data_IF_266529673339
#
_entry.id   IF_266529673339
#
_cell.length_a   1.000
_cell.length_b   1.000
_cell.length_c   1.000
_cell.angle_alpha   90.00
_cell.angle_beta   90.00
_cell.angle_gamma   90.00
#
_symmetry.space_group_name_H-M   'P 1'
#
loop_
_entity.id
_entity.type
_entity.pdbx_description
1 polymer ?
#
# COMPACT_ATOMS: atom_id res chain seq x y z
N UNK A 1 -28.02 6.70 65.06
CA UNK A 1 -29.13 6.10 66.03
C UNK A 1 -30.58 6.43 64.27
N UNK A 2 -30.72 4.60 64.28
CA UNK A 2 -31.92 4.41 62.86
C UNK A 2 -33.01 4.56 63.29
N UNK A 3 -34.06 4.43 62.42
CA UNK A 3 -35.08 5.61 62.10
C UNK A 3 -36.53 4.84 62.78
N UNK A 4 -37.86 5.35 62.00
CA UNK A 4 -38.20 5.42 60.88
C UNK A 4 -39.65 6.22 60.59
N UNK A 5 -40.37 7.02 59.85
CA UNK A 5 -41.81 6.97 59.31
C UNK A 5 -42.58 7.06 58.27
N UNK A 6 -42.41 6.35 57.31
CA UNK A 6 -43.78 6.27 56.22
C UNK A 6 -44.41 7.27 55.42
N UNK A 7 -44.44 7.16 53.95
CA UNK A 7 -45.97 7.45 53.28
C UNK A 7 -45.94 7.29 52.02
N UNK A 8 -46.30 6.12 51.52
CA UNK A 8 -46.55 5.84 49.90
C UNK A 8 -47.41 6.90 48.93
N UNK A 9 -47.00 6.94 47.78
CA UNK A 9 -47.73 7.31 46.44
C UNK A 9 -46.89 7.58 45.07
N UNK A 10 -46.87 7.12 44.00
CA UNK A 10 -47.44 7.18 42.77
C UNK A 10 -47.20 8.52 41.85
N UNK A 11 -46.23 8.33 41.31
CA UNK A 11 -46.33 9.59 39.74
C UNK A 11 -45.65 8.83 38.90
N UNK A 12 -45.38 8.44 37.49
CA UNK A 12 -44.72 7.85 36.54
C UNK A 12 -43.75 8.96 35.86
N UNK A 13 -42.58 8.26 35.56
CA UNK A 13 -41.50 8.41 34.66
C UNK A 13 -41.45 7.31 34.10
N UNK A 14 -42.29 7.20 32.65
CA UNK A 14 -40.70 6.63 32.07
C UNK A 14 -39.74 7.49 31.04
N UNK A 15 -38.83 6.37 31.69
CA UNK A 15 -37.31 7.02 31.33
C UNK A 15 -37.35 5.77 29.67
N UNK A 16 -38.01 6.86 28.77
CA UNK A 16 -37.39 6.42 27.52
C UNK A 16 -36.08 6.79 27.56
N UNK A 17 -35.28 5.39 28.18
CA UNK A 17 -33.91 5.35 27.43
C UNK A 17 -34.03 5.38 26.20
N UNK A 18 -33.54 6.59 25.33
CA UNK A 18 -33.08 6.66 24.30
C UNK A 18 -31.87 6.42 23.96
N UNK A 19 -31.57 5.00 23.95
CA UNK A 19 -31.04 4.16 23.37
C UNK A 19 -30.62 4.72 22.01
N UNK A 20 -29.53 5.66 22.06
CA UNK A 20 -28.25 6.06 20.93
C UNK A 20 -27.63 5.12 20.43
N UNK A 21 -28.63 3.97 19.86
CA UNK A 21 -27.88 3.18 19.03
C UNK A 21 -28.29 3.20 17.60
N UNK A 22 -28.12 4.08 16.85
CA UNK A 22 -27.89 4.39 15.73
C UNK A 22 -26.70 5.32 15.49
N UNK A 23 -25.79 4.93 15.14
CA UNK A 23 -24.64 5.01 14.10
C UNK A 23 -24.97 4.90 12.97
N UNK A 24 -25.82 6.14 12.49
CA UNK A 24 -25.47 6.87 11.86
C UNK A 24 -24.71 7.78 11.20
N UNK A 25 -23.44 8.12 10.57
CA UNK A 25 -23.47 7.29 9.09
C UNK A 25 -21.78 7.35 8.61
N UNK A 26 -21.19 6.79 7.95
CA UNK A 26 -19.93 7.14 7.77
C UNK A 26 -19.43 8.05 6.43
N UNK A 27 -20.24 8.95 6.06
CA UNK A 27 -20.34 10.38 5.33
C UNK A 27 -20.99 11.44 6.16
N UNK A 28 -19.87 11.96 6.26
CA UNK A 28 -19.62 13.38 7.17
C UNK A 28 -19.33 14.61 5.93
N UNK A 29 -21.21 15.33 6.03
CA UNK A 29 -21.55 16.64 5.24
C UNK A 29 -20.13 17.39 4.99
N UNK A 30 -19.41 18.21 5.94
CA UNK A 30 -18.18 18.93 6.10
C UNK A 30 -17.08 18.27 5.05
N UNK A 31 -16.99 16.99 5.01
CA UNK A 31 -16.00 16.69 3.99
C UNK A 31 -16.21 16.18 2.88
N UNK A 32 -17.19 16.68 1.89
CA UNK A 32 -18.10 16.15 1.20
C UNK A 32 -16.85 16.73 0.00
N UNK A 33 -16.25 17.69 0.35
CA UNK A 33 -15.69 18.16 -1.19
C UNK A 33 -14.20 17.34 -1.46
N UNK A 34 -13.83 16.36 -0.29
CA UNK A 34 -12.31 15.53 -0.25
C UNK A 34 -12.85 14.10 -0.37
N UNK A 35 -14.05 13.63 0.33
CA UNK A 35 -14.81 12.36 0.44
C UNK A 35 -14.83 11.57 -1.11
N UNK A 36 -14.30 10.73 -1.88
CA UNK A 36 -14.10 9.63 -2.53
C UNK A 36 -15.45 8.64 -2.36
N UNK A 37 -15.85 8.71 -1.33
CA UNK A 37 -17.50 7.88 -0.99
C UNK A 37 -18.53 8.93 -1.20
N UNK A 38 -19.05 8.76 -2.28
CA UNK A 38 -20.94 9.43 -2.66
C UNK A 38 -22.04 9.24 -2.12
N UNK A 39 -22.05 7.66 -1.61
CA UNK A 39 -22.86 7.13 -1.37
C UNK A 39 -23.32 7.66 0.45
N UNK A 40 -23.85 8.83 0.49
CA UNK A 40 -24.68 8.87 1.91
C UNK A 40 -25.07 7.75 2.70
N UNK A 41 -25.88 6.94 2.01
CA UNK A 41 -26.51 5.57 2.86
C UNK A 41 -25.91 4.61 3.48
N UNK A 42 -24.55 4.51 2.74
CA UNK A 42 -23.30 3.30 2.95
C UNK A 42 -22.85 3.56 4.77
N UNK A 43 -23.60 2.13 5.10
CA UNK A 43 -22.92 2.16 6.55
C UNK A 43 -21.61 1.06 6.41
N UNK A 44 -21.52 0.32 5.80
CA UNK A 44 -20.65 -1.04 5.42
C UNK A 44 -19.11 -0.16 4.65
N UNK A 45 -17.91 -0.40 4.46
CA UNK A 45 -17.01 0.41 3.82
C UNK A 45 -17.18 -0.24 2.06
N UNK A 46 -17.99 -2.06 2.18
CA UNK A 46 -18.23 -1.90 1.12
C UNK A 46 -19.46 -1.83 0.11
N UNK A 47 -20.07 -0.79 1.08
CA UNK A 47 -21.12 -0.37 0.41
C UNK A 47 -21.00 0.91 -0.58
N UNK A 48 -19.80 1.77 -0.18
CA UNK A 48 -19.31 3.02 -0.54
C UNK A 48 -19.15 2.95 -1.94
N UNK A 49 -19.82 4.17 -2.77
CA UNK A 49 -19.58 4.15 -4.05
C UNK A 49 -19.12 5.72 -4.71
N UNK A 50 -18.70 5.75 -5.97
CA UNK A 50 -17.71 7.28 -6.12
C UNK A 50 -17.48 6.74 -7.40
N UNK A 51 -18.24 7.88 -8.96
CA UNK A 51 -17.54 7.66 -10.07
C UNK A 51 -17.82 9.50 -10.25
N UNK A 52 -16.82 9.48 -11.47
CA UNK A 52 -16.38 10.97 -11.73
C UNK A 52 -17.44 10.83 -13.18
N UNK A 53 -18.74 11.61 -12.87
CA UNK A 53 -19.71 11.52 -13.92
C UNK A 53 -19.29 11.91 -14.76
N UNK A 54 -20.02 11.95 -16.22
CA UNK A 54 -19.95 12.54 -17.38
C UNK A 54 -18.66 12.56 -17.85
N UNK A 55 -17.43 11.83 -17.29
CA UNK A 55 -16.07 11.70 -17.82
C UNK A 55 -16.01 10.72 -18.70
N UNK A 56 -15.01 11.04 -19.45
CA UNK A 56 -14.24 10.16 -20.31
C UNK A 56 -13.17 9.94 -20.14
N UNK A 57 -12.73 8.17 -19.36
CA UNK A 57 -11.01 7.94 -19.00
C UNK A 57 -10.35 7.85 -19.78
N UNK A 58 -9.08 8.63 -19.51
CA UNK A 58 -8.17 8.31 -20.42
C UNK A 58 -7.70 7.08 -20.66
N UNK A 59 -7.59 6.51 -21.72
CA UNK A 59 -6.69 5.11 -22.33
C UNK A 59 -5.18 4.52 -21.57
N UNK A 60 -5.36 3.74 -21.09
CA UNK A 60 -3.93 3.11 -21.05
C UNK A 60 -3.24 3.51 -21.59
N UNK A 61 -1.74 3.51 -22.01
CA UNK A 61 -0.82 3.69 -23.20
C UNK A 61 -0.81 2.21 -23.59
N UNK A 62 -0.30 1.88 -24.68
CA UNK A 62 0.22 0.66 -25.13
C UNK A 62 1.49 -0.20 -25.29
N UNK A 63 2.54 1.09 -24.22
CA UNK A 63 3.49 0.84 -23.70
C UNK A 63 4.12 1.49 -22.60
N UNK A 64 4.37 0.94 -21.28
CA UNK A 64 4.85 2.18 -20.22
C UNK A 64 6.41 2.37 -20.63
N UNK A 65 6.86 1.79 -21.33
CA UNK A 65 8.22 2.61 -21.38
C UNK A 65 8.91 3.38 -21.75
N UNK A 66 8.38 4.70 -21.24
CA UNK A 66 8.63 6.42 -21.55
C UNK A 66 9.48 7.07 -20.35
N UNK A 67 9.27 8.25 -20.24
CA UNK A 67 10.35 8.77 -18.98
C UNK A 67 9.15 9.21 -18.06
N UNK A 68 9.61 9.13 -16.81
CA UNK A 68 8.66 9.08 -15.73
C UNK A 68 9.14 10.61 -14.92
N UNK A 69 8.41 11.00 -14.04
CA UNK A 69 9.40 12.35 -12.80
C UNK A 69 8.63 11.93 -11.69
N UNK A 70 9.51 11.59 -10.64
CA UNK A 70 8.59 11.40 -9.05
C UNK A 70 9.20 12.63 -8.60
N UNK A 71 8.05 12.77 -7.84
CA UNK A 71 7.43 14.37 -6.82
C UNK A 71 6.79 14.28 -5.61
N UNK A 72 7.21 15.07 -4.37
CA UNK A 72 6.34 14.76 -3.48
C UNK A 72 5.82 16.21 -3.56
N UNK A 73 3.94 16.12 -3.49
CA UNK A 73 3.49 17.30 -3.88
C UNK A 73 3.68 18.50 -3.18
N UNK A 74 3.98 17.81 -1.73
CA UNK A 74 4.30 19.09 -0.37
C UNK A 74 5.71 19.25 -0.44
N UNK A 75 6.42 18.82 -1.38
CA UNK A 75 7.57 19.49 -1.86
C UNK A 75 7.93 19.84 -2.98
N UNK A 76 7.26 20.11 -3.73
CA UNK A 76 7.47 20.37 -4.97
C UNK A 76 6.98 22.21 -5.36
N UNK A 77 6.09 22.61 -5.66
CA UNK A 77 5.53 24.11 -5.88
C UNK A 77 4.83 24.31 -4.95
N UNK A 78 4.27 25.33 -4.24
CA UNK A 78 3.17 25.78 -3.33
C UNK A 78 2.50 27.16 -4.53
N UNK A 79 1.37 26.46 -4.71
CA UNK A 79 0.42 27.20 -5.90
C UNK A 79 -0.78 27.75 -4.89
N UNK A 80 -1.13 27.20 -3.61
CA UNK A 80 -2.60 27.79 -3.24
C UNK A 80 -1.89 27.88 -1.70
N UNK A 81 -1.22 28.46 -1.45
CA UNK A 81 -1.09 29.37 0.31
C UNK A 81 -2.58 28.94 1.11
N UNK A 82 -3.74 29.33 0.67
CA UNK A 82 -5.16 29.03 1.47
C UNK A 82 -4.73 27.36 2.22
N UNK A 83 -4.50 26.81 1.74
CA UNK A 83 -4.21 24.97 2.19
C UNK A 83 -3.19 24.60 2.90
N UNK A 84 -2.45 25.72 3.11
CA UNK A 84 -1.01 25.12 3.64
C UNK A 84 -1.42 24.85 5.47
N UNK A 85 -2.65 25.39 6.04
CA UNK A 85 -2.92 24.84 6.91
C UNK A 85 -4.35 24.45 7.12
N UNK A 86 -4.20 23.06 6.47
CA UNK A 86 -6.15 22.69 5.87
C UNK A 86 -6.40 22.09 7.49
N UNK A 87 -5.89 21.88 8.16
CA UNK A 87 -6.53 21.08 9.70
C UNK A 87 -6.85 22.28 10.54
N UNK A 88 -6.63 23.88 10.20
CA UNK A 88 -6.92 24.64 11.28
C UNK A 88 -6.05 24.95 12.67
N UNK A 89 -4.61 23.79 12.72
CA UNK A 89 -4.07 23.85 13.98
C UNK A 89 -2.65 24.86 13.43
N UNK A 90 -2.25 25.57 14.78
CA UNK A 90 -1.26 26.42 14.41
C UNK A 90 0.38 26.01 13.99
N UNK A 91 0.30 24.80 13.62
CA UNK A 91 1.20 24.15 13.47
C UNK A 91 1.21 22.73 12.65
N UNK A 92 1.19 23.25 11.04
CA UNK A 92 1.22 22.57 10.11
C UNK A 92 2.09 22.49 9.03
N UNK A 93 2.86 23.83 8.57
CA UNK A 93 3.97 23.87 8.17
C UNK A 93 5.22 24.48 8.49
N UNK A 94 6.12 23.94 7.94
CA UNK A 94 7.74 24.78 8.52
C UNK A 94 8.47 23.96 7.29
N UNK A 95 8.72 25.12 6.48
CA UNK A 95 9.43 25.37 5.02
C UNK A 95 10.63 24.75 5.53
N UNK A 96 11.29 25.14 6.42
CA UNK A 96 12.88 24.91 6.90
C UNK A 96 13.01 23.60 7.86
N UNK A 97 12.29 23.24 8.39
CA UNK A 97 11.58 22.03 8.75
C UNK A 97 11.97 20.26 7.74
N UNK A 98 12.05 19.19 8.32
CA UNK A 98 12.19 18.46 7.73
C UNK A 98 11.09 17.60 7.64
N UNK A 99 9.70 17.83 8.81
CA UNK A 99 8.77 16.95 8.91
C UNK A 99 7.22 17.67 8.67
N UNK A 100 7.25 18.57 9.04
CA UNK A 100 6.22 19.57 8.96
C UNK A 100 5.63 19.48 7.13
N UNK A 101 4.72 20.42 6.74
CA UNK A 101 4.33 20.55 5.61
C UNK A 101 5.07 21.57 5.12
N UNK A 102 5.79 21.76 3.63
CA UNK A 102 6.27 22.87 2.90
C UNK A 102 5.38 23.49 2.80
N UNK A 103 3.89 23.44 1.97
CA UNK A 103 2.90 23.67 1.06
C UNK A 103 2.81 23.35 -0.17
N UNK A 104 3.36 22.25 -0.98
CA UNK A 104 3.17 21.93 -1.88
C UNK A 104 1.87 21.69 -2.56
N UNK A 105 1.24 22.10 -3.00
CA UNK A 105 0.24 21.38 -3.85
C UNK A 105 -0.06 21.12 -5.13
N UNK A 106 -1.83 20.69 -5.97
CA UNK A 106 -2.14 20.42 -7.18
C UNK A 106 -1.72 21.51 -7.83
N UNK A 107 -2.47 22.84 -7.38
CA UNK A 107 -2.13 23.93 -8.42
C UNK A 107 -0.72 24.61 -8.55
N UNK A 108 0.13 24.30 -7.51
CA UNK A 108 1.68 24.23 -7.80
C UNK A 108 2.54 23.33 -9.07
N UNK A 109 1.57 21.77 -9.02
CA UNK A 109 1.40 20.93 -9.78
C UNK A 109 1.01 21.33 -11.15
N UNK A 110 0.17 21.85 -11.38
CA UNK A 110 -0.67 22.29 -12.55
C UNK A 110 0.19 23.37 -13.48
N UNK A 111 0.53 24.15 -12.80
CA UNK A 111 1.78 25.89 -12.89
C UNK A 111 3.23 25.07 -13.72
N UNK A 112 3.21 24.16 -13.18
CA UNK A 112 4.71 23.29 -13.63
C UNK A 112 4.31 22.03 -14.98
N UNK A 113 3.20 22.00 -15.21
CA UNK A 113 3.40 20.76 -16.69
C UNK A 113 3.92 21.08 -17.59
N UNK A 114 4.05 22.66 -18.35
CA UNK A 114 4.78 23.12 -19.02
C UNK A 114 6.45 22.55 -19.14
N UNK A 115 6.82 23.08 -17.77
CA UNK A 115 8.19 22.64 -17.48
C UNK A 115 8.23 21.37 -17.67
N UNK A 116 7.76 20.29 -16.91
CA UNK A 116 7.50 18.66 -16.93
C UNK A 116 7.69 18.15 -18.74
N UNK A 117 6.61 18.84 -19.14
CA UNK A 117 6.13 18.33 -20.25
C UNK A 117 7.40 19.00 -21.63
N UNK A 118 8.09 20.12 -21.18
CA UNK A 118 9.15 20.39 -22.10
C UNK A 118 10.44 19.30 -22.17
N UNK A 119 10.75 18.93 -20.86
CA UNK A 119 12.01 18.00 -20.28
C UNK A 119 11.49 16.52 -20.85
N UNK A 120 10.33 16.28 -21.74
CA UNK A 120 10.12 15.17 -22.33
C UNK A 120 9.49 13.87 -21.45
N UNK A 121 8.90 14.06 -20.30
CA UNK A 121 8.07 13.77 -19.53
C UNK A 121 6.95 13.25 -19.94
N UNK A 122 6.54 11.85 -19.67
CA UNK A 122 5.53 11.23 -20.16
C UNK A 122 4.76 10.83 -18.90
N UNK A 123 4.96 10.12 -17.24
CA UNK A 123 4.43 9.86 -16.42
C UNK A 123 4.97 11.03 -15.46
N UNK A 124 3.79 11.14 -14.52
CA UNK A 124 4.18 11.54 -13.63
C UNK A 124 3.69 10.49 -12.23
N UNK A 125 4.70 10.45 -11.45
CA UNK A 125 4.60 9.42 -10.46
C UNK A 125 4.62 10.73 -8.88
N UNK A 126 3.12 10.54 -8.56
CA UNK A 126 3.10 11.48 -7.35
C UNK A 126 3.22 10.39 -5.87
N UNK A 127 4.54 10.79 -5.27
CA UNK A 127 4.78 9.81 -4.12
C UNK A 127 4.29 10.64 -3.04
N UNK A 128 3.53 9.41 -2.19
CA UNK A 128 3.04 9.70 -0.99
C UNK A 128 1.36 9.16 -1.53
N UNK A 129 0.71 8.85 -0.60
CA UNK A 129 -0.14 8.89 -0.69
C UNK A 129 -1.36 9.94 -0.79
N UNK A 130 -2.39 9.97 -1.68
CA UNK A 130 -3.58 11.20 -1.81
C UNK A 130 -4.05 11.47 -0.49
N UNK A 131 -4.23 10.43 0.71
CA UNK A 131 -4.84 10.73 1.54
C UNK A 131 -4.82 10.92 2.82
N UNK A 132 -6.01 11.74 3.47
CA UNK A 132 -5.74 12.31 4.96
C UNK A 132 -4.63 11.61 5.96
N UNK A 133 -3.67 12.72 5.82
CA UNK A 133 -2.76 12.28 6.89
C UNK A 133 -2.30 13.61 8.72
N UNK A 134 -1.92 13.27 9.28
CA UNK A 134 -1.40 14.10 10.20
C UNK A 134 -0.37 15.05 9.52
N UNK A 135 -0.48 16.12 9.85
CA UNK A 135 0.16 17.66 9.83
C UNK A 135 1.60 17.02 9.67
N UNK A 136 2.46 16.06 10.48
CA UNK A 136 3.92 16.10 10.72
C UNK A 136 3.79 14.83 10.20
N UNK A 137 3.27 14.48 8.56
CA UNK A 137 3.61 13.60 8.02
C UNK A 137 3.49 13.76 6.79
N UNK A 138 4.05 14.61 6.11
CA UNK A 138 4.23 15.42 4.82
C UNK A 138 4.83 14.59 4.05
N UNK A 139 5.29 13.26 4.61
CA UNK A 139 5.49 12.53 3.20
C UNK A 139 4.61 11.79 2.60
N UNK A 140 3.15 11.36 3.23
CA UNK A 140 1.82 11.09 2.83
C UNK A 140 2.06 9.87 3.00
N UNK A 141 2.83 8.80 3.81
CA UNK A 141 2.88 7.24 3.84
C UNK A 141 1.82 7.01 5.33
N UNK A 142 1.32 8.15 5.97
CA UNK A 142 0.60 7.56 6.70
C UNK A 142 -1.22 7.48 6.88
N UNK A 143 -1.67 7.16 5.76
CA UNK A 143 -2.78 7.82 5.79
C UNK A 143 -3.81 7.21 6.87
N UNK A 144 -4.98 8.27 6.88
CA UNK A 144 -6.16 8.22 8.31
C UNK A 144 -6.91 7.67 7.97
N UNK A 145 -7.07 7.73 6.29
CA UNK A 145 -8.72 7.23 5.69
C UNK A 145 -8.29 7.35 4.58
N UNK A 146 -8.78 5.94 3.75
CA UNK A 146 -8.75 5.78 2.51
C UNK A 146 -9.89 6.46 1.36
N UNK A 147 -10.66 6.53 1.95
CA UNK A 147 -12.08 7.94 1.17
C UNK A 147 -11.46 9.14 1.34
N UNK A 148 -10.84 9.55 1.84
CA UNK A 148 -10.74 10.92 2.05
C UNK A 148 -9.31 11.43 1.96
N UNK A 149 -9.72 12.52 1.06
CA UNK A 149 -8.43 13.43 0.50
C UNK A 149 -7.47 14.28 1.14
N UNK A 150 -6.52 13.94 1.04
CA UNK A 150 -5.96 15.01 2.02
C UNK A 150 -5.81 16.96 1.57
N UNK A 151 -6.74 17.39 3.09
CA UNK A 151 -7.27 18.92 2.44
C UNK A 151 -5.79 19.45 2.05
N UNK A 152 -4.68 19.41 2.37
CA UNK A 152 -3.41 20.17 1.90
C UNK A 152 -3.37 19.72 0.84
N UNK A 153 -3.31 19.25 -0.20
CA UNK A 153 -3.10 19.09 -1.19
C UNK A 153 -4.81 19.51 -2.47
N UNK A 154 -5.70 19.45 -1.98
CA UNK A 154 -6.87 20.29 -2.29
C UNK A 154 -7.92 19.41 -2.78
N UNK A 155 -9.05 20.10 -3.14
CA UNK A 155 -10.44 18.84 -3.28
C UNK A 155 -10.10 17.73 -4.26
N UNK A 156 -11.37 17.35 -4.59
CA UNK A 156 -11.64 16.56 -5.55
C UNK A 156 -11.74 16.94 -6.81
N UNK A 157 -12.46 18.22 -6.83
CA UNK A 157 -12.35 19.00 -8.09
C UNK A 157 -11.31 19.56 -8.79
N UNK A 158 -9.90 19.50 -8.05
CA UNK A 158 -8.83 20.18 -8.28
C UNK A 158 -7.82 18.94 -8.37
N UNK A 159 -8.04 17.39 -7.99
CA UNK A 159 -7.59 16.76 -8.29
C UNK A 159 -8.07 16.38 -10.07
N UNK A 160 -9.14 16.38 -9.92
CA UNK A 160 -9.79 15.96 -11.61
C UNK A 160 -9.19 17.24 -12.16
N UNK A 161 -9.26 18.47 -12.35
CA UNK A 161 -8.41 19.34 -12.76
C UNK A 161 -6.90 19.60 -13.27
N UNK A 162 -6.15 18.70 -11.83
CA UNK A 162 -4.81 18.30 -12.74
C UNK A 162 -4.78 17.40 -13.13
N UNK A 163 -5.20 16.53 -13.31
CA UNK A 163 -5.26 15.28 -13.60
C UNK A 163 -5.67 15.00 -15.52
N UNK A 164 -7.12 16.08 -15.53
CA UNK A 164 -7.19 16.28 -16.99
C UNK A 164 -6.16 17.23 -17.56
N UNK A 165 -5.68 17.92 -16.83
CA UNK A 165 -4.61 19.23 -17.83
C UNK A 165 -3.29 18.20 -17.86
N UNK A 166 -2.61 17.02 -17.01
CA UNK A 166 -1.69 16.22 -17.68
C UNK A 166 -2.45 15.46 -18.60
N UNK A 167 -3.64 14.90 -18.87
CA UNK A 167 -4.20 13.84 -19.85
C UNK A 167 -4.40 14.56 -20.76
N UNK A 168 -4.55 15.95 -21.00
CA UNK A 168 -4.17 17.16 -22.14
C UNK A 168 -2.85 17.18 -22.79
N UNK A 169 -2.27 16.92 -21.61
CA UNK A 169 -0.70 16.83 -22.17
C UNK A 169 0.08 15.80 -23.04
N UNK A 170 -1.02 14.52 -22.90
CA UNK A 170 -0.54 13.48 -23.25
C UNK A 170 0.19 12.84 -22.46
N UNK A 171 0.20 12.85 -21.29
CA UNK A 171 0.69 12.21 -19.69
C UNK A 171 0.18 11.79 -19.13
N UNK A 172 0.96 10.73 -18.20
CA UNK A 172 0.49 9.71 -17.24
C UNK A 172 0.52 10.10 -15.99
N UNK A 173 -0.72 9.84 -15.21
CA UNK A 173 -0.47 9.87 -14.00
C UNK A 173 -0.44 8.88 -12.78
N UNK A 174 0.76 8.17 -11.85
CA UNK A 174 0.64 7.16 -10.89
C UNK A 174 0.57 7.65 -9.84
N UNK A 175 0.19 7.02 -8.83
CA UNK A 175 -0.51 7.64 -7.04
C UNK A 175 0.52 6.40 -6.67
N UNK A 176 1.02 6.99 -5.40
CA UNK A 176 1.74 6.19 -4.42
C UNK A 176 0.53 5.51 -3.82
N UNK A 177 0.71 3.86 -3.41
CA UNK A 177 -0.45 3.13 -2.78
C UNK A 177 0.03 2.26 -1.27
N UNK A 178 -0.51 3.29 -0.33
CA UNK A 178 -0.24 2.03 0.63
C UNK A 178 -1.13 0.92 1.33
N UNK A 179 -0.84 -0.10 0.53
CA UNK A 179 -1.88 -1.40 0.29
C UNK A 179 -2.05 -1.93 1.84
N UNK A 180 -0.66 -1.98 2.61
CA UNK A 180 -0.30 -3.23 3.65
C UNK A 180 -0.48 -2.46 5.10
N UNK A 181 -0.47 -0.84 4.63
CA UNK A 181 0.05 -0.05 5.91
C UNK A 181 -0.94 1.08 6.26
N UNK A 182 -1.63 1.71 7.25
CA UNK A 182 -2.00 3.06 7.68
C UNK A 182 -1.32 4.00 8.61
N UNK A 183 -1.71 4.74 9.45
CA UNK A 183 -0.87 5.73 10.24
C UNK A 183 -0.75 4.73 11.29
N UNK A 184 -0.01 5.74 12.66
CA UNK A 184 -0.03 5.13 13.67
C UNK A 184 -0.77 5.74 14.99
N UNK A 185 -2.27 4.60 14.61
CA UNK A 185 -3.11 4.92 16.11
C UNK A 185 -3.04 4.06 16.96
N UNK A 186 -2.26 2.75 16.24
CA UNK A 186 -2.37 1.55 17.44
C UNK A 186 -1.00 1.66 18.32
N UNK A 187 -0.93 1.33 19.62
CA UNK A 187 -0.32 0.77 20.53
C UNK A 187 -0.23 -0.31 21.09
N UNK A 188 0.68 -1.02 21.20
CA UNK A 188 0.54 -2.32 22.08
C UNK A 188 0.38 -2.14 23.71
N UNK A 189 0.01 -3.21 24.52
CA UNK A 189 -0.34 -2.82 25.78
C UNK A 189 1.01 -3.54 26.40
N UNK A 190 1.74 -2.51 27.63
CA UNK A 190 2.83 -2.41 27.89
C UNK A 190 3.47 -2.10 27.33
N UNK A 191 3.55 -0.82 26.10
CA UNK A 191 5.01 -1.38 25.01
C UNK A 191 4.79 0.63 24.48
N UNK A 192 3.83 1.04 24.98
CA UNK A 192 3.73 2.38 24.65
C UNK A 192 4.38 3.78 24.47
N UNK A 193 5.50 2.90 24.87
CA UNK A 193 6.62 4.36 25.05
C UNK A 193 8.18 3.58 24.87
N UNK A 194 7.83 2.18 24.08
CA UNK A 194 9.28 1.54 23.81
C UNK A 194 8.73 0.64 22.67
N UNK A 195 10.35 0.13 22.06
CA UNK A 195 9.77 -1.01 20.63
C UNK A 195 9.30 -2.27 21.31
N UNK A 196 8.46 -2.49 20.57
CA UNK A 196 7.66 -4.05 21.33
C UNK A 196 8.12 -5.02 20.29
N UNK A 197 8.51 -5.94 20.95
CA UNK A 197 9.00 -7.16 20.54
C UNK A 197 8.48 -7.76 19.47
N UNK A 198 8.99 -8.42 18.69
CA UNK A 198 8.11 -9.56 17.76
C UNK A 198 8.26 -11.19 18.50
N UNK A 199 6.26 -11.21 18.62
CA UNK A 199 6.40 -12.19 19.35
C UNK A 199 5.32 -13.24 18.17
N UNK A 200 5.33 -14.75 18.73
CA UNK A 200 4.19 -15.43 17.77
C UNK A 200 2.52 -15.06 18.58
N UNK A 201 2.80 -15.06 19.93
CA UNK A 201 1.52 -14.76 20.51
C UNK A 201 0.50 -13.90 20.28
N UNK A 202 1.17 -12.91 19.49
CA UNK A 202 0.67 -11.67 19.79
C UNK A 202 0.37 -10.96 21.17
N UNK A 203 0.42 -9.72 20.84
CA UNK A 203 0.08 -8.74 22.04
C UNK A 203 -1.47 -8.05 21.79
N UNK A 204 -1.98 -7.93 23.00
CA UNK A 204 -2.92 -6.59 23.16
C UNK A 204 -2.67 -5.72 22.68
N UNK A 205 -3.79 -4.75 22.04
CA UNK A 205 -3.69 -3.55 21.37
C UNK A 205 -4.96 -2.66 22.11
N UNK A 206 -4.28 -1.04 22.12
CA UNK A 206 -5.03 0.09 22.63
C UNK A 206 -5.09 1.01 21.75
N UNK A 207 -5.73 1.83 21.36
CA UNK A 207 -5.55 3.22 20.77
C UNK A 207 -4.83 4.07 21.62
N UNK A 208 -4.09 4.70 20.84
CA UNK A 208 -3.07 5.80 21.57
C UNK A 208 -3.63 7.48 21.62
N UNK A 209 -5.41 7.26 20.95
CA UNK A 209 -5.82 8.56 21.38
C UNK A 209 -7.42 8.12 20.87
N UNK A 210 -7.99 9.44 21.16
CA UNK A 210 -9.29 9.35 21.23
C UNK A 210 -9.53 9.22 19.79
N UNK A 211 -8.75 9.56 18.58
CA UNK A 211 -8.63 9.17 17.02
C UNK A 211 -8.53 7.67 16.63
N UNK A 212 -9.33 7.29 16.12
CA UNK A 212 -9.37 6.22 15.36
C UNK A 212 -10.06 5.87 13.57
N UNK A 213 -9.52 4.71 13.06
CA UNK A 213 -9.58 4.65 12.10
C UNK A 213 -11.50 4.51 11.59
N UNK A 214 -11.94 5.11 10.53
CA UNK A 214 -12.90 4.89 10.65
C UNK A 214 -13.66 3.56 9.89
N UNK A 215 -12.81 2.88 9.03
CA UNK A 215 -12.87 1.46 8.27
C UNK A 215 -12.51 0.13 8.98
N UNK A 216 -11.29 0.67 9.69
CA UNK A 216 -11.09 -0.80 10.14
C UNK A 216 -10.50 -0.65 11.83
N UNK A 217 -10.64 -1.85 12.70
CA UNK A 217 -10.71 -2.00 13.89
C UNK A 217 -9.69 -2.95 14.44
N UNK A 218 -9.64 -2.94 15.47
CA UNK A 218 -8.39 -4.46 15.77
C UNK A 218 -8.86 -4.76 17.07
N UNK A 219 -9.40 -5.88 17.45
CA UNK A 219 -10.00 -6.66 18.47
C UNK A 219 -8.65 -8.00 18.86
N UNK A 220 -8.96 -7.53 20.51
CA UNK A 220 -8.08 -8.23 21.26
C UNK A 220 -8.84 -9.60 21.65
N UNK A 221 -9.71 -10.59 20.73
CA UNK A 221 -10.58 -11.85 21.24
C UNK A 221 -9.74 -12.45 20.35
N UNK A 222 -9.33 -13.69 21.03
CA UNK A 222 -8.73 -14.76 19.93
C UNK A 222 -9.64 -15.21 19.14
N UNK A 223 -9.15 -16.24 17.89
CA UNK A 223 -10.49 -16.92 16.69
C UNK A 223 -9.23 -17.88 16.40
N UNK A 224 -9.98 -19.11 17.27
CA UNK A 224 -9.14 -20.79 15.94
C UNK A 224 -9.12 -20.59 14.37
N UNK A 225 -9.70 -19.77 13.52
CA UNK A 225 -9.96 -19.65 12.47
C UNK A 225 -8.58 -18.82 11.74
N UNK A 226 -7.14 -18.83 12.37
CA UNK A 226 -6.23 -18.37 11.78
C UNK A 226 -5.52 -19.10 11.19
N UNK A 227 -5.28 -18.37 9.88
CA UNK A 227 -4.91 -18.92 8.17
C UNK A 227 -3.57 -18.66 7.97
N UNK A 228 -2.93 -18.67 8.63
CA UNK A 228 -1.28 -17.65 8.14
C UNK A 228 -1.27 -17.62 6.46
N UNK A 229 -0.36 -16.53 6.03
CA UNK A 229 -0.14 -16.25 4.20
C UNK A 229 0.79 -17.75 4.25
N UNK A 230 1.05 -17.84 2.79
CA UNK A 230 2.80 -18.35 2.60
C UNK A 230 3.76 -16.82 2.66
N UNK A 231 5.01 -17.42 3.20
CA UNK A 231 5.82 -17.07 3.42
C UNK A 231 7.16 -17.42 2.40
N UNK A 232 8.23 -16.78 2.16
CA UNK A 232 9.26 -16.95 1.13
C UNK A 232 10.58 -16.12 2.41
N UNK A 233 11.78 -16.90 2.17
CA UNK A 233 12.88 -16.44 2.31
C UNK A 233 13.99 -15.63 1.16
N UNK A 234 14.65 -15.02 1.62
CA UNK A 234 15.46 -14.55 0.65
C UNK A 234 16.10 -14.82 -0.70
N UNK A 235 16.32 -16.36 -0.49
CA UNK A 235 16.89 -17.33 -1.71
C UNK A 235 15.45 -16.94 -2.34
N UNK A 236 14.18 -16.83 -2.06
CA UNK A 236 12.55 -16.88 -2.79
C UNK A 236 12.57 -18.28 -3.17
N UNK A 237 12.85 -19.25 -1.69
CA UNK A 237 12.35 -20.81 -1.14
C UNK A 237 11.09 -20.26 -0.56
N UNK A 238 9.88 -21.15 -0.15
CA UNK A 238 8.82 -21.48 0.88
C UNK A 238 9.11 -21.59 2.10
N UNK A 239 9.24 -21.10 2.72
CA UNK A 239 9.72 -21.08 4.60
C UNK A 239 8.74 -21.74 5.33
N UNK A 240 7.54 -22.47 4.78
CA UNK A 240 7.00 -23.11 5.54
C UNK A 240 6.56 -24.79 4.89
N UNK A 241 7.55 -25.48 3.55
CA UNK A 241 7.78 -26.10 3.53
C UNK A 241 9.38 -26.80 4.17
N UNK A 242 9.83 -26.54 4.55
CA UNK A 242 11.37 -26.57 5.14
C UNK A 242 12.31 -27.01 4.00
N UNK A 243 12.05 -26.07 2.50
CA UNK A 243 12.78 -26.22 1.95
C UNK A 243 13.28 -24.75 1.99
N UNK A 244 13.27 -23.66 2.87
CA UNK A 244 14.14 -22.39 2.75
C UNK A 244 15.25 -22.80 3.39
N UNK A 245 16.38 -21.49 3.45
CA UNK A 245 17.35 -21.88 4.72
C UNK A 245 17.33 -22.14 5.81
N UNK A 246 17.90 -23.18 5.96
CA UNK A 246 17.98 -23.78 7.92
C UNK A 246 18.59 -22.65 8.74
N UNK A 247 18.75 -21.83 8.65
CA UNK A 247 18.44 -20.47 9.63
C UNK A 247 17.57 -19.74 9.91
N UNK A 248 16.75 -20.12 9.30
CA UNK A 248 15.04 -19.19 9.43
C UNK A 248 13.91 -20.46 10.23
N UNK A 249 14.32 -21.52 10.50
CA UNK A 249 14.02 -22.34 11.44
C UNK A 249 14.67 -21.57 12.74
N UNK A 250 13.78 -20.40 12.59
CA UNK A 250 13.68 -19.69 14.48
C UNK A 250 12.72 -20.67 15.18
N UNK A 251 13.19 -20.92 16.34
CA UNK A 251 12.04 -21.15 17.41
C UNK A 251 10.77 -20.63 17.61
N UNK A 252 10.97 -19.06 16.52
CA UNK A 252 9.89 -18.48 16.60
C UNK A 252 8.85 -18.63 15.19
N UNK A 253 9.30 -18.69 14.29
CA UNK A 253 8.85 -19.10 13.27
C UNK A 253 8.17 -20.69 12.96
N UNK A 254 8.52 -21.59 13.75
CA UNK A 254 8.37 -22.89 14.20
C UNK A 254 6.75 -22.74 14.84
N UNK A 255 6.78 -21.47 16.26
CA UNK A 255 5.78 -21.17 16.84
C UNK A 255 4.25 -20.68 15.97
N UNK A 256 5.03 -19.62 15.11
CA UNK A 256 4.17 -18.86 14.58
C UNK A 256 3.57 -19.62 13.46
N UNK A 257 4.06 -21.05 12.80
CA UNK A 257 3.58 -21.54 11.61
C UNK A 257 2.90 -22.74 11.97
N UNK A 258 2.60 -23.59 13.72
CA UNK A 258 2.15 -24.24 14.20
C UNK A 258 0.81 -23.51 14.67
N UNK A 259 0.72 -22.46 14.64
CA UNK A 259 -0.47 -21.55 15.11
C UNK A 259 -1.97 -21.80 14.88
N UNK A 260 -2.65 -21.80 15.66
CA UNK A 260 -3.87 -22.10 14.99
C UNK A 260 -4.91 -20.84 15.80
N UNK A 261 -4.41 -19.88 16.27
CA UNK A 261 -5.16 -19.27 17.09
C UNK A 261 -4.46 -17.77 16.72
N UNK A 262 -5.24 -16.78 16.19
CA UNK A 262 -4.95 -15.40 16.79
C UNK A 262 -6.13 -14.60 16.96
N UNK A 263 -5.72 -13.15 16.82
CA UNK A 263 -6.93 -11.71 16.97
C UNK A 263 -7.65 -11.67 16.34
N UNK A 264 -9.19 -11.61 16.08
CA UNK A 264 -9.82 -11.51 15.47
C UNK A 264 -9.98 -9.54 15.09
N UNK A 265 -8.64 -9.56 14.39
CA UNK A 265 -8.25 -8.51 14.42
C UNK A 265 -8.21 -7.57 12.68
N UNK A 266 -8.26 -6.43 12.59
CA UNK A 266 -8.29 -6.25 10.95
C UNK A 266 -6.62 -5.40 10.61
N UNK A 267 -5.94 -5.62 12.43
CA UNK A 267 -4.58 -5.21 12.54
C UNK A 267 -3.51 -6.72 12.54
N UNK A 268 -2.63 -7.10 12.09
CA UNK A 268 -1.36 -7.68 12.91
C UNK A 268 -0.84 -7.47 13.90
N UNK A 269 -0.87 -7.81 14.88
CA UNK A 269 -0.57 -8.07 16.32
C UNK A 269 0.73 -8.17 16.74
N UNK A 270 1.86 -8.51 15.91
CA UNK A 270 2.83 -9.34 16.17
C UNK A 270 3.96 -8.60 16.55
N UNK A 271 4.10 -7.09 16.96
CA UNK A 271 4.90 -6.51 17.60
C UNK A 271 5.54 -5.18 16.28
N UNK A 272 6.87 -4.70 16.80
CA UNK A 272 7.61 -3.96 15.87
C UNK A 272 8.65 -4.47 15.24
N UNK A 273 9.28 -3.87 14.30
CA UNK A 273 10.56 -4.45 13.52
C UNK A 273 11.08 -3.14 13.37
N UNK A 274 12.42 -2.96 13.66
CA UNK A 274 13.27 -1.90 13.37
C UNK A 274 13.59 -1.49 11.92
N UNK A 275 13.93 -0.02 11.90
CA UNK A 275 14.10 0.36 10.47
C UNK A 275 15.53 -0.49 9.68
N UNK A 276 16.19 -0.17 10.61
CA UNK A 276 18.05 -1.06 10.78
C UNK A 276 18.20 -2.31 11.25
N UNK A 277 18.66 -3.09 10.55
CA UNK A 277 18.85 -4.43 11.05
C UNK A 277 18.57 -5.85 9.81
N UNK A 278 18.97 -6.70 10.05
CA UNK A 278 18.60 -7.85 9.30
C UNK A 278 17.89 -8.88 10.10
N UNK A 279 16.61 -8.70 9.44
CA UNK A 279 15.32 -9.47 10.27
C UNK A 279 14.78 -10.38 9.02
N UNK A 280 13.98 -11.74 8.75
CA UNK A 280 13.55 -11.85 8.01
C UNK A 280 12.68 -11.53 7.21
N UNK A 281 12.33 -11.73 6.44
CA UNK A 281 11.46 -10.91 5.46
C UNK A 281 9.79 -11.14 5.56
N UNK A 282 9.96 -12.31 5.94
CA UNK A 282 8.31 -12.78 6.68
C UNK A 282 8.04 -12.31 7.81
N UNK A 283 9.04 -12.04 8.68
CA UNK A 283 9.03 -10.83 9.66
C UNK A 283 8.31 -9.50 9.40
N UNK A 284 9.25 -8.92 8.27
CA UNK A 284 8.84 -7.79 8.05
C UNK A 284 7.47 -7.69 7.72
N UNK A 285 6.41 -8.85 7.12
CA UNK A 285 5.36 -9.02 6.35
C UNK A 285 4.05 -9.04 7.85
N UNK A 286 4.67 -9.15 8.77
CA UNK A 286 3.47 -9.17 9.91
C UNK A 286 3.55 -8.44 11.03
N UNK A 287 4.87 -7.47 10.81
CA UNK A 287 4.91 -6.36 12.20
C UNK A 287 5.10 -5.05 12.21
N UNK A 288 4.55 -4.54 12.47
CA UNK A 288 5.14 -3.25 12.44
C UNK A 288 6.44 -2.61 11.91
N UNK A 289 6.48 -1.80 11.49
CA UNK A 289 7.92 -0.84 11.18
C UNK A 289 8.47 0.11 11.44
N UNK A 290 9.42 0.40 12.57
CA UNK A 290 9.91 1.51 13.07
C UNK A 290 9.31 2.17 13.82
N UNK A 291 7.80 1.15 14.59
CA UNK A 291 6.79 2.13 14.95
C UNK A 291 6.07 3.37 14.52
N UNK A 292 6.32 3.47 12.75
CA UNK A 292 5.50 4.67 12.27
C UNK A 292 3.99 4.49 11.60
N UNK A 293 3.90 3.05 11.41
CA UNK A 293 2.54 2.37 10.47
C UNK A 293 2.10 1.30 11.23
N UNK A 294 0.99 1.39 11.32
CA UNK A 294 -0.11 -0.11 11.92
C UNK A 294 -0.33 -0.62 10.85
N UNK A 295 0.22 -2.04 11.21
CA UNK A 295 0.32 -3.48 10.01
C UNK A 295 -1.40 -3.63 9.83
N UNK A 296 -2.24 -3.52 8.40
CA UNK A 296 -3.14 -4.41 8.64
C UNK A 296 -3.04 -5.82 8.32
N UNK A 297 -3.86 -6.52 8.52
CA UNK A 297 -3.64 -7.92 8.58
C UNK A 297 -4.21 -8.33 6.86
N UNK A 298 -3.59 -7.70 5.79
CA UNK A 298 -4.28 -8.10 4.70
C UNK A 298 -4.25 -9.32 4.05
N UNK A 299 -3.86 -10.17 4.32
CA UNK A 299 -3.97 -11.40 4.16
C UNK A 299 -4.81 -12.58 4.61
N UNK A 300 -6.16 -11.17 5.46
CA UNK A 300 -7.52 -11.80 6.05
C UNK A 300 -8.33 -11.78 5.09
N UNK A 301 -9.13 -12.22 4.07
CA UNK A 301 -10.35 -11.91 3.40
C UNK A 301 -10.99 -10.90 3.45
N UNK A 302 -11.75 -10.24 4.59
CA UNK A 302 -12.36 -9.11 5.00
C UNK A 302 -11.77 -7.77 5.16
N UNK A 303 -10.65 -7.91 5.40
CA UNK A 303 -9.47 -6.95 5.21
C UNK A 303 -9.26 -6.50 4.03
N UNK A 304 -8.77 -7.16 2.64
CA UNK A 304 -8.39 -7.83 1.17
C UNK A 304 -10.06 -7.36 0.74
N UNK A 305 -10.73 -7.28 1.18
CA UNK A 305 -11.84 -7.10 0.53
C UNK A 305 -12.20 -5.81 0.35
N UNK A 306 -12.31 -4.92 1.66
CA UNK A 306 -12.13 -3.38 1.84
C UNK A 306 -11.26 -2.82 0.99
N UNK A 307 -9.78 -3.71 1.02
CA UNK A 307 -8.58 -2.80 0.12
C UNK A 307 -8.98 -2.46 -0.66
N UNK A 308 -9.28 -3.84 -1.67
CA UNK A 308 -9.87 -3.52 -3.24
C UNK A 308 -10.77 -2.51 -3.48
N UNK A 309 -12.05 -2.66 -2.64
CA UNK A 309 -13.45 -1.79 -2.91
C UNK A 309 -12.89 -0.47 -2.88
N UNK A 310 -11.84 -0.13 -1.84
CA UNK A 310 -11.95 1.38 -1.39
C UNK A 310 -10.28 1.88 -1.91
N UNK A 311 -9.71 1.11 -2.44
CA UNK A 311 -8.69 1.75 -3.51
C UNK A 311 -9.30 2.29 -5.28
N UNK A 312 -10.24 1.32 -5.38
CA UNK A 312 -11.25 1.06 -6.72
C UNK A 312 -11.79 2.45 -6.86
N UNK A 313 -12.02 2.81 -5.44
CA UNK A 313 -12.73 4.02 -5.94
C UNK A 313 -11.51 5.61 -6.33
N UNK A 314 -10.57 5.53 -5.76
CA UNK A 314 -9.47 6.35 -6.42
C UNK A 314 -9.31 5.96 -7.81
N UNK A 315 -9.40 5.18 -8.50
CA UNK A 315 -9.53 5.02 -9.77
C UNK A 315 -10.65 5.67 -10.54
N UNK A 316 -12.26 5.45 -10.27
CA UNK A 316 -13.18 5.83 -10.93
C UNK A 316 -13.60 7.09 -10.07
N UNK A 317 -12.72 7.96 -9.23
CA UNK A 317 -13.15 9.60 -9.04
C UNK A 317 -11.90 10.16 -9.38
N UNK A 318 -10.58 9.76 -10.16
CA UNK A 318 -9.53 10.69 -10.18
C UNK A 318 -9.21 10.20 -11.45
N UNK A 319 -9.30 9.18 -11.91
CA UNK A 319 -8.95 8.78 -13.62
C UNK A 319 -7.89 8.43 -13.41
N UNK A 320 -6.79 8.05 -12.14
CA UNK A 320 -5.38 7.79 -12.34
C UNK A 320 -4.77 6.68 -13.19
N UNK A 321 -3.68 6.37 -13.63
CA UNK A 321 -3.48 5.69 -14.74
C UNK A 321 -2.54 4.30 -14.25
N UNK A 322 -2.25 4.47 -12.97
CA UNK A 322 -1.14 3.11 -12.93
C UNK A 322 -1.76 3.46 -10.98
N UNK A 323 -0.65 2.97 -10.01
CA UNK A 323 0.04 2.48 -8.70
C UNK A 323 1.27 2.44 -8.61
N UNK A 324 1.65 2.67 -6.87
CA UNK A 324 3.17 2.38 -7.05
C UNK A 324 2.52 1.69 -5.98
N UNK A 325 3.20 1.34 -4.86
CA UNK A 325 2.93 -0.02 -4.32
C UNK A 325 4.11 0.23 -3.24
N UNK A 326 3.70 1.01 -2.12
CA UNK A 326 4.64 1.03 -1.07
C UNK A 326 5.21 0.10 -0.35
N UNK A 327 5.93 -0.14 -0.29
CA UNK A 327 6.51 -1.37 0.90
C UNK A 327 6.21 -3.09 0.46
N UNK A 328 6.04 -3.22 -1.16
CA UNK A 328 5.63 -4.03 -1.86
C UNK A 328 6.04 -5.24 -1.34
N UNK A 329 7.05 -5.65 -1.11
CA UNK A 329 8.26 -6.66 -0.41
C UNK A 329 7.99 -6.76 0.59
N UNK A 330 7.08 -5.87 2.12
CA UNK A 330 6.72 -6.23 3.33
C UNK A 330 5.09 -6.29 2.87
N UNK A 331 3.95 -6.78 1.93
CA UNK A 331 2.86 -7.27 2.07
C UNK A 331 3.31 -8.48 1.59
N UNK A 332 2.15 -9.40 1.90
CA UNK A 332 1.96 -10.81 1.58
C UNK A 332 1.30 -10.70 0.17
N UNK A 333 2.46 -11.44 -0.61
CA UNK A 333 2.62 -11.21 -1.69
C UNK A 333 1.15 -12.07 -2.80
N UNK A 334 0.85 -13.23 -2.18
CA UNK A 334 -0.50 -13.56 -2.48
C UNK A 334 -1.65 -12.89 -2.49
N UNK A 335 -2.22 -11.98 -1.01
CA UNK A 335 -3.35 -11.02 -0.88
C UNK A 335 -2.64 -9.85 -1.83
N UNK A 336 -1.30 -9.57 -2.38
CA UNK A 336 -1.10 -8.17 -3.08
C UNK A 336 -1.48 -8.72 -4.49
N UNK A 337 -1.20 -10.05 -5.07
CA UNK A 337 -1.85 -10.25 -6.20
C UNK A 337 -2.85 -10.49 -6.64
N UNK A 338 -3.79 -10.63 -5.47
CA UNK A 338 -5.44 -10.73 -5.99
C UNK A 338 -5.99 -9.09 -5.79
N UNK A 339 -5.00 -8.64 -4.46
CA UNK A 339 -5.41 -6.93 -4.82
C UNK A 339 -5.27 -6.28 -6.05
N UNK A 340 -4.23 -6.56 -6.76
CA UNK A 340 -3.44 -6.33 -7.92
C UNK A 340 -4.44 -6.73 -9.68
N UNK A 341 -4.70 -8.00 -8.84
CA UNK A 341 -6.16 -8.38 -9.92
C UNK A 341 -7.38 -7.61 -10.11
N UNK A 342 -7.86 -7.26 -8.49
CA UNK A 342 -8.87 -6.48 -8.57
C UNK A 342 -8.99 -5.07 -9.06
N UNK A 343 -7.57 -4.34 -8.57
CA UNK A 343 -7.45 -3.40 -9.03
C UNK A 343 -7.73 -2.77 -10.62
N UNK A 344 -6.72 -4.14 -11.48
CA UNK A 344 -6.60 -3.67 -12.63
C UNK A 344 -8.28 -4.36 -13.32
N UNK A 345 -8.80 -4.85 -12.63
CA UNK A 345 -10.13 -4.85 -13.02
C UNK A 345 -11.62 -3.88 -12.95
N UNK A 346 -10.99 -3.31 -12.10
CA UNK A 346 -11.67 -1.70 -11.36
C UNK A 346 -11.09 -0.71 -12.74
N UNK A 347 -9.76 -1.00 -12.87
CA UNK A 347 -9.46 -0.06 -14.21
C UNK A 347 -9.94 -0.61 -15.57
N UNK A 348 -10.09 -1.46 -15.68
CA UNK A 348 -10.74 -2.25 -17.01
C UNK A 348 -11.98 -1.78 -17.24
N UNK A 349 -13.08 -2.07 -16.10
CA UNK A 349 -14.91 -1.38 -15.82
C UNK A 349 -14.61 0.02 -16.21
N UNK A 350 -13.33 0.67 -15.91
CA UNK A 350 -13.17 2.19 -16.30
C UNK A 350 -12.93 2.54 -17.93
N UNK A 351 -12.54 1.51 -18.25
CA UNK A 351 -11.86 1.36 -19.80
C UNK A 351 -10.46 1.83 -19.67
N UNK A 352 -9.76 1.45 -18.51
CA UNK A 352 -8.07 1.17 -18.44
C UNK A 352 -7.53 0.19 -18.75
N UNK A 353 -7.41 -0.36 -20.58
CA UNK A 353 -6.84 -1.58 -20.66
C UNK A 353 -5.23 -2.05 -20.31
N UNK A 354 -4.68 -1.02 -19.72
CA UNK A 354 -2.48 -1.63 -19.66
C UNK A 354 -2.82 -0.28 -18.08
N UNK A 355 -3.95 -0.73 -17.44
CA UNK A 355 -3.13 -0.09 -15.89
C UNK A 355 -1.92 -0.94 -15.49
N UNK A 356 -1.00 0.14 -14.96
CA UNK A 356 0.20 0.10 -14.20
C UNK A 356 0.10 -0.39 -12.72
N UNK A 357 0.56 -1.27 -12.08
CA UNK A 357 1.05 -1.44 -10.96
C UNK A 357 2.22 -1.96 -10.89
N UNK A 358 3.03 -0.97 -9.99
CA UNK A 358 4.88 -1.05 -9.89
C UNK A 358 5.04 -1.42 -8.08
N UNK A 359 5.72 -1.83 -8.29
CA UNK A 359 6.63 -1.77 -6.16
C UNK A 359 7.65 -1.73 -6.18
N UNK A 360 8.05 -1.51 -5.25
CA UNK A 360 9.61 -1.55 -4.51
C UNK A 360 9.36 -2.94 -3.78
N UNK A 361 11.09 -3.00 -4.42
CA UNK A 361 11.74 -4.18 -4.36
C UNK A 361 13.44 -3.74 -3.11
N UNK A 362 12.87 -4.31 -2.07
CA UNK A 362 14.03 -4.53 -0.94
C UNK A 362 15.19 -5.08 -1.44
N UNK A 363 14.71 -6.62 -0.97
CA UNK A 363 15.35 -8.01 -1.25
C UNK A 363 16.32 -7.70 -2.20
N UNK A 364 16.99 -8.92 -2.44
CA UNK A 364 17.55 -9.45 -3.84
C UNK A 364 16.98 -9.72 -4.79
N UNK A 365 17.31 -9.95 -6.21
CA UNK A 365 16.22 -10.52 -7.43
C UNK A 365 15.65 -11.82 -7.22
N UNK A 366 16.51 -12.45 -6.30
CA UNK A 366 15.43 -14.01 -5.79
C UNK A 366 14.36 -13.74 -5.21
N UNK A 367 14.49 -12.87 -4.52
CA UNK A 367 13.90 -12.27 -3.75
C UNK A 367 12.33 -11.53 -4.50
N UNK A 368 12.82 -10.59 -5.04
CA UNK A 368 11.87 -9.68 -5.76
C UNK A 368 11.24 -10.90 -6.78
N UNK A 369 11.37 -11.81 -7.87
CA UNK A 369 11.22 -12.66 -8.36
C UNK A 369 9.45 -13.31 -7.61
N UNK A 370 9.11 -13.29 -6.66
CA UNK A 370 8.08 -13.84 -6.26
C UNK A 370 7.34 -12.37 -6.37
N UNK A 371 7.41 -11.49 -6.26
CA UNK A 371 6.92 -10.12 -6.60
C UNK A 371 6.28 -9.83 -7.92
N UNK A 372 7.47 -10.28 -8.84
CA UNK A 372 7.03 -9.18 -10.52
C UNK A 372 6.35 -10.61 -11.04
N UNK A 373 4.96 -9.95 -11.38
CA UNK A 373 4.44 -10.93 -12.33
C UNK A 373 3.47 -12.14 -11.61
N UNK A 374 3.54 -13.34 -12.21
CA UNK A 374 2.88 -14.08 -11.28
C UNK A 374 4.18 -15.30 -10.71
N UNK A 375 4.99 -14.55 -10.23
CA UNK A 375 5.94 -14.68 -9.52
C UNK A 375 6.68 -16.12 -9.80
N UNK A 376 8.39 -16.75 -9.50
CA UNK A 376 8.90 -17.64 -9.40
C UNK A 376 9.34 -17.65 -8.02
N UNK A 377 9.48 -19.27 -7.65
CA UNK A 377 9.93 -19.32 -6.57
C UNK A 377 12.09 -19.66 -7.34
N UNK A 378 12.80 -19.85 -6.48
CA UNK A 378 13.72 -20.63 -7.03
C UNK A 378 14.28 -21.46 -8.06
N UNK A 379 13.26 -22.57 -8.07
CA UNK A 379 13.39 -24.40 -8.31
C UNK A 379 12.37 -23.77 -10.00
N UNK A 380 11.48 -22.46 -9.84
CA UNK A 380 10.90 -22.10 -11.39
C UNK A 380 11.50 -21.41 -11.98
N UNK A 381 12.92 -21.28 -12.07
CA UNK A 381 14.16 -20.40 -13.00
C UNK A 381 13.73 -21.13 -14.18
N UNK A 382 13.85 -20.37 -15.40
CA UNK A 382 14.36 -21.07 -16.70
C UNK A 382 15.46 -21.18 -16.78
N UNK A 383 16.19 -22.30 -17.28
CA UNK A 383 17.60 -22.84 -17.37
C UNK A 383 17.83 -21.93 -18.97
N UNK A 384 16.97 -21.76 -19.72
CA UNK A 384 17.61 -21.09 -21.26
C UNK A 384 16.79 -20.08 -21.54
N UNK A 385 17.96 -19.11 -21.94
CA UNK A 385 16.83 -17.87 -22.34
C UNK A 385 16.38 -17.72 -23.10
N UNK A 386 16.51 -18.38 -24.12
CA UNK A 386 16.04 -18.50 -25.63
C UNK A 386 13.91 -19.32 -25.35
N UNK A 387 13.84 -19.63 -24.08
CA UNK A 387 12.66 -19.89 -23.66
C UNK A 387 12.39 -19.07 -22.65
N UNK A 388 12.58 -18.57 -22.02
CA UNK A 388 12.75 -17.02 -20.99
C UNK A 388 11.89 -15.80 -22.00
N UNK A 389 12.33 -15.24 -23.08
CA UNK A 389 11.57 -14.66 -23.89
C UNK A 389 10.76 -15.07 -24.72
N UNK A 390 10.44 -16.30 -24.37
CA UNK A 390 9.02 -17.12 -25.68
C UNK A 390 7.65 -16.99 -24.27
N UNK A 391 8.12 -16.51 -23.14
CA UNK A 391 7.27 -16.64 -21.95
C UNK A 391 5.85 -15.68 -22.30
N UNK A 392 5.06 -16.49 -21.62
CA UNK A 392 3.43 -15.52 -22.15
C UNK A 392 2.52 -16.24 -21.52
N UNK A 393 1.22 -15.67 -21.04
CA UNK A 393 0.45 -16.08 -21.04
C UNK A 393 -0.39 -17.52 -21.09
N UNK A 394 0.22 -18.09 -22.29
CA UNK A 394 -0.13 -19.65 -22.49
C UNK A 394 0.49 -20.34 -21.71
N UNK A 395 2.21 -20.16 -21.41
CA UNK A 395 3.10 -20.87 -21.19
C UNK A 395 2.83 -22.18 -19.76
N UNK A 396 3.41 -23.13 -19.96
CA UNK A 396 3.18 -24.16 -18.16
C UNK A 396 3.42 -23.82 -16.82
N UNK A 397 2.25 -23.72 -16.35
CA UNK A 397 2.22 -22.57 -15.00
C UNK A 397 2.56 -22.90 -14.32
N UNK A 398 3.64 -24.60 -14.55
CA UNK A 398 4.47 -25.07 -13.57
C UNK A 398 6.08 -24.34 -13.25
N UNK A 399 6.45 -23.07 -14.14
CA UNK A 399 7.32 -22.68 -14.23
C UNK A 399 6.48 -21.22 -13.23
N UNK A 400 5.67 -20.78 -13.17
CA UNK A 400 5.24 -19.39 -11.98
C UNK A 400 4.54 -20.07 -10.71
N UNK A 401 4.71 -19.20 -9.80
CA UNK A 401 4.16 -19.18 -8.32
C UNK A 401 2.64 -19.39 -8.23
N UNK A 402 2.19 -18.51 -9.29
CA UNK A 402 0.96 -17.88 -9.30
C UNK A 402 0.04 -18.14 -10.95
N UNK A 403 -1.45 -18.27 -11.10
CA UNK A 403 -1.88 -18.10 -12.38
C UNK A 403 -2.49 -17.16 -12.91
N UNK A 404 -2.38 -17.02 -14.43
CA UNK A 404 -2.61 -16.21 -15.43
C UNK A 404 -3.33 -15.00 -14.13
N UNK A 405 -3.50 -13.88 -14.56
CA UNK A 405 -4.06 -12.73 -13.81
C UNK A 405 -3.43 -12.36 -12.46
N UNK A 406 -3.29 -13.29 -12.12
CA UNK A 406 -2.60 -13.25 -10.54
C UNK A 406 -1.35 -12.55 -10.69
N UNK A 407 -1.00 -11.56 -11.15
CA UNK A 407 0.37 -10.91 -11.03
C UNK A 407 0.07 -9.29 -9.92
N UNK A 408 1.70 -9.73 -9.31
CA UNK A 408 1.62 -9.30 -8.13
C UNK A 408 2.38 -7.75 -8.43
N UNK A 409 3.32 -7.29 -8.92
CA UNK A 409 3.78 -6.48 -9.58
C UNK A 409 4.42 -6.67 -11.08
N UNK A 410 3.81 -5.27 -11.71
CA UNK A 410 3.58 -5.52 -13.26
C UNK A 410 5.49 -4.91 -13.90
N UNK A 411 5.93 -4.09 -12.63
CA UNK A 411 7.38 -3.30 -12.98
C UNK A 411 7.74 -3.48 -10.88
N UNK A 412 9.59 -2.99 -11.35
CA UNK A 412 10.07 -2.32 -9.58
C UNK A 412 9.81 -0.93 -9.70
N UNK A 413 9.77 -0.03 -9.35
CA UNK A 413 9.67 1.31 -9.44
C UNK A 413 11.03 1.57 -8.70
N UNK A 414 11.93 0.50 -7.84
CA UNK A 414 12.87 1.08 -7.43
C UNK A 414 13.39 -0.83 -7.00
N UNK A 415 14.59 -1.32 -8.12
CA UNK A 415 15.19 -2.67 -7.51
C UNK A 415 16.41 -2.47 -6.97
N UNK A 416 16.70 -2.63 -5.65
CA UNK A 416 18.11 -2.33 -4.76
C UNK A 416 18.66 -3.28 -5.22
N UNK A 417 18.88 -4.65 -5.91
CA UNK A 417 20.17 -5.28 -6.73
C UNK A 417 20.79 -4.73 -8.24
N UNK A 418 19.83 -3.51 -8.45
CA UNK A 418 19.96 -2.68 -9.59
C UNK A 418 20.56 -1.56 -9.23
N UNK A 419 20.04 -1.04 -7.76
CA UNK A 419 20.86 0.40 -7.45
C UNK A 419 21.84 0.11 -6.98
N UNK A 420 22.08 -1.24 -6.15
CA UNK A 420 23.72 -1.70 -5.56
C UNK A 420 24.87 -2.05 -6.83
N UNK A 421 23.80 -2.21 -7.79
CA UNK A 421 24.54 -2.49 -8.60
C UNK A 421 25.54 -1.22 -9.25
N UNK A 422 24.82 -0.06 -9.76
CA UNK A 422 25.24 1.26 -10.40
C UNK A 422 25.12 1.70 -9.52
N UNK A 423 25.75 1.60 -8.11
CA UNK A 423 26.42 2.43 -7.16
C UNK A 423 27.74 2.08 -7.19
N UNK A 424 28.01 0.42 -7.50
CA UNK A 424 29.03 -0.55 -7.54
C UNK A 424 29.83 -0.01 -8.87
N UNK A 425 29.26 0.26 -10.03
CA UNK A 425 29.70 0.99 -11.43
C UNK A 425 30.18 2.28 -11.55
N UNK A 426 29.51 2.96 -10.51
CA UNK A 426 29.85 4.42 -10.27
C UNK A 426 30.92 4.66 -9.15
N UNK A 427 31.49 3.52 -8.31
CA UNK A 427 32.50 3.86 -7.52
C UNK A 427 31.90 4.14 -6.31
N UNK A 428 30.42 4.83 -5.94
CA UNK A 428 29.80 5.19 -4.94
C UNK A 428 29.57 4.13 -3.89
N UNK A 429 29.94 2.96 -3.72
CA UNK A 429 29.94 1.75 -2.79
C UNK A 429 31.03 1.16 -2.56
N UNK A 430 31.16 0.74 -1.58
CA UNK A 430 32.32 -0.74 -1.51
C UNK A 430 31.64 -1.90 -2.36
N UNK A 431 32.33 -3.00 -1.61
CA UNK A 431 31.67 -4.71 -2.31
C UNK A 431 30.51 -4.84 -1.15
N UNK A 432 29.99 -3.82 -1.33
CA UNK A 432 28.62 -4.71 -0.40
C UNK A 432 27.42 -5.32 -1.04
N UNK A 433 27.33 -6.67 -0.83
CA UNK A 433 26.17 -7.81 -1.63
C UNK A 433 25.04 -7.53 -0.64
N UNK A 434 23.73 -7.88 -1.27
CA UNK A 434 22.69 -8.05 -0.71
C UNK A 434 22.97 -9.79 -0.93
N UNK A 435 21.91 -11.02 -0.17
CA UNK A 435 22.43 -12.34 -0.12
C UNK A 435 20.99 -12.41 -1.71
N UNK A 436 21.65 -13.30 -2.28
CA UNK A 436 20.98 -13.53 -3.96
C UNK A 436 20.41 -12.47 -4.91
N UNK A 437 21.61 -11.44 -4.79
CA UNK A 437 21.74 -10.21 -6.09
C UNK A 437 22.21 -10.10 -6.86
N UNK A 438 21.79 -9.83 -8.29
CA UNK A 438 22.28 -9.65 -9.30
C UNK A 438 23.69 -9.82 -9.39
N UNK A 439 24.28 -10.25 -10.49
CA UNK A 439 25.48 -10.12 -10.89
C UNK A 439 25.79 -8.93 -11.29
N UNK A 440 27.34 -8.60 -10.86
CA UNK A 440 28.17 -7.31 -11.13
C UNK A 440 28.27 -6.72 -12.86
N UNK A 441 27.85 -7.74 -13.62
CA UNK A 441 27.94 -7.02 -14.92
C UNK A 441 26.54 -6.77 -15.90
N UNK A 442 26.00 -5.85 -15.81
CA UNK A 442 24.57 -5.57 -16.52
C UNK A 442 24.20 -6.31 -17.68
N UNK A 443 24.88 -7.11 -18.07
CA UNK A 443 24.08 -8.08 -19.07
C UNK A 443 24.08 -9.42 -18.50
N UNK A 444 24.93 -10.03 -17.68
CA UNK A 444 24.61 -11.03 -16.95
C UNK A 444 23.99 -10.53 -15.67
N UNK A 445 23.36 -9.82 -15.42
CA UNK A 445 22.32 -9.10 -14.35
C UNK A 445 20.63 -9.29 -15.27
N UNK A 446 21.00 -8.65 -16.57
CA UNK A 446 19.44 -9.17 -17.36
C UNK A 446 19.12 -10.24 -17.72
N UNK A 447 20.26 -11.15 -17.99
CA UNK A 447 20.05 -12.24 -18.13
C UNK A 447 19.57 -12.78 -17.49
N UNK A 448 20.09 -13.11 -15.97
CA UNK A 448 19.56 -13.41 -14.69
C UNK A 448 17.93 -12.52 -14.31
N UNK A 449 17.68 -11.64 -14.62
CA UNK A 449 15.92 -11.30 -14.30
C UNK A 449 15.57 -11.94 -15.55
N UNK A 450 15.86 -12.04 -16.84
CA UNK A 450 14.97 -12.85 -17.78
C UNK A 450 14.54 -14.31 -17.58
N UNK A 451 15.69 -14.98 -16.94
CA UNK A 451 15.63 -16.60 -15.93
C UNK A 451 14.63 -16.49 -15.23
N UNK A 452 15.04 -15.64 -14.41
CA UNK A 452 14.13 -15.58 -12.65
C UNK A 452 13.17 -14.66 -12.51
N UNK A 453 12.73 -13.87 -13.23
CA UNK A 453 11.64 -12.95 -13.43
C UNK A 453 9.89 -13.28 -14.12
N UNK A 454 9.01 -13.21 -13.58
CA UNK A 454 8.22 -13.22 -14.61
C UNK A 454 7.83 -12.15 -15.12
N UNK A 455 8.12 -11.52 -16.57
CA UNK A 455 8.08 -10.48 -16.88
C UNK A 455 7.14 -10.10 -18.00
N UNK A 456 5.97 -10.78 -17.81
CA UNK A 456 4.82 -10.80 -18.90
C UNK A 456 3.94 -9.83 -18.42
N UNK A 457 3.86 -9.09 -19.43
CA UNK A 457 2.61 -7.94 -18.47
C UNK A 457 0.93 -8.47 -18.74
N UNK A 458 0.29 -8.66 -17.84
CA UNK A 458 -0.69 -9.44 -17.26
C UNK A 458 -2.05 -8.83 -17.75
N UNK A 459 -1.74 -7.55 -18.35
CA UNK A 459 -2.87 -7.03 -19.10
C UNK A 459 -2.75 -7.68 -20.69
N UNK A 460 -1.85 -7.40 -21.35
CA UNK A 460 -1.86 -7.95 -22.81
C UNK A 460 -1.34 -9.63 -22.99
N UNK A 461 -0.87 -9.99 -21.87
CA UNK A 461 -0.11 -11.57 -21.77
C UNK A 461 1.10 -11.86 -22.81
N UNK A 462 1.45 -10.69 -23.36
CA UNK A 462 3.42 -10.62 -24.07
C UNK A 462 4.41 -10.10 -22.35
N UNK A 463 5.49 -11.06 -23.41
CA UNK A 463 6.86 -10.31 -22.70
C UNK A 463 6.63 -8.61 -22.80
N UNK A 464 6.73 -7.88 -21.46
CA UNK A 464 6.96 -6.72 -21.50
C UNK A 464 7.69 -6.46 -20.02
N UNK A 465 9.03 -6.50 -20.19
CA UNK A 465 9.79 -5.67 -19.43
C UNK A 465 9.64 -4.59 -18.93
N UNK A 466 9.22 -4.33 -17.68
CA UNK A 466 9.06 -2.69 -17.25
C UNK A 466 9.85 -2.41 -15.70
N UNK A 467 10.45 -1.34 -15.63
CA UNK A 467 10.78 -0.72 -14.73
C UNK A 467 10.60 0.35 -15.36
N UNK A 468 10.05 1.40 -13.62
CA UNK A 468 9.73 3.15 -13.38
C UNK A 468 10.71 3.51 -13.57
#
# INVERSE_FOLDING_TARGET
>A
MFPPWRAKSLLGALLLCSSRLAQSLRYDPNETDWNLNTNQAASNPLDYSGTWQDHTFHPSPDNWRFPFYTLFLDRFVNGDPSNDNANGTLFEQDVMGTTMRHGGDLAGLVDTLDYLQGMGIKALYIAGAPFLNLPWKSDGYSPLDFTLLDHHFGKIADWRAAVEEIHRRGMYVVLDNTFATMADLIGFDGFLNESTPFVPEEHEVMWKSDRQYPDFAFGNTKTSTCKLPRFWDDSGRAVMTGAGDANISSGVFDKLSSQTECYNSDFDQYGDTEAFGVFPDWQRQLSKFASVQDRLREWKPSVLDKLKHLHCLTISMLDIDGIRIDKATQATVDALAEFSESIRECARDNGKQNFLVAGEITGGNSFGSIYLGRGREFDQKIEELADAIKISNESDDKVFLRAAGKSALDASAFHYSIYRLLQRFLGMDGNLTAGYDLPNNFVDGWNEMLLTNDLVNANTGKLDPRHM
#
